data_IF_896359220780
#
_entry.id   IF_896359220780
#
_cell.length_a   1.000
_cell.length_b   1.000
_cell.length_c   1.000
_cell.angle_alpha   90.00
_cell.angle_beta   90.00
_cell.angle_gamma   90.00
#
_symmetry.space_group_name_H-M   'P 1'
#
loop_
_entity.id
_entity.type
_entity.pdbx_description
1 polymer ?
#
# COMPACT_ATOMS: atom_id res chain seq x y z
N UNK A 1 -13.92 -7.08 -5.30
CA UNK A 1 -13.97 -5.64 -5.64
C UNK A 1 -13.78 -5.04 -4.41
N UNK A 2 -12.55 -4.99 -3.79
CA UNK A 2 -12.39 -4.16 -3.13
C UNK A 2 -11.17 -2.86 -3.49
N UNK A 3 -11.99 -1.47 -2.78
CA UNK A 3 -11.50 0.00 -3.50
C UNK A 3 -10.74 0.30 -2.51
N UNK A 4 -11.10 0.26 -1.11
CA UNK A 4 -10.70 0.64 0.09
C UNK A 4 -9.44 -0.61 1.17
N UNK A 5 -8.11 -0.45 1.60
CA UNK A 5 -7.63 -0.90 2.19
C UNK A 5 -6.94 -0.47 3.58
N UNK A 6 -7.28 -0.83 4.59
CA UNK A 6 -6.67 -0.21 5.67
C UNK A 6 -5.64 -1.14 6.50
N UNK A 7 -4.34 -0.77 6.52
CA UNK A 7 -3.30 -1.47 7.09
C UNK A 7 -2.50 -0.76 8.00
N UNK A 8 -3.27 0.47 8.34
CA UNK A 8 -2.35 1.51 9.31
C UNK A 8 -2.23 0.48 10.78
N UNK A 9 -1.24 1.62 11.69
CA UNK A 9 -1.07 1.04 13.03
C UNK A 9 -1.08 -0.67 13.15
N UNK A 10 -0.27 -1.01 11.96
CA UNK A 10 0.64 -2.16 11.86
C UNK A 10 1.63 -2.16 12.41
N UNK A 11 2.54 -3.38 11.91
CA UNK A 11 4.16 -3.31 12.02
C UNK A 11 4.63 -3.71 11.07
N UNK A 12 4.11 -3.42 9.58
CA UNK A 12 4.83 -4.21 8.24
C UNK A 12 5.87 -3.20 8.18
N UNK A 13 6.62 -3.89 7.69
CA UNK A 13 8.29 -3.23 7.36
C UNK A 13 8.72 -3.66 5.75
N UNK A 14 7.85 -3.90 5.35
CA UNK A 14 7.75 -3.47 3.61
C UNK A 14 6.19 -3.43 3.55
N UNK A 15 6.60 -2.94 1.83
CA UNK A 15 4.95 -2.87 1.20
C UNK A 15 4.44 -4.50 0.41
N UNK A 16 3.68 -5.31 0.71
CA UNK A 16 2.67 -6.31 0.47
C UNK A 16 2.56 -6.26 -0.93
N UNK A 17 3.47 -5.93 -2.20
CA UNK A 17 3.41 -5.79 -3.18
C UNK A 17 2.62 -6.88 -3.84
N UNK A 18 3.32 -7.87 -3.69
CA UNK A 18 2.82 -9.01 -4.50
C UNK A 18 1.23 -9.33 -4.13
N UNK A 19 0.95 -9.22 -3.00
CA UNK A 19 -0.55 -9.26 -2.31
C UNK A 19 -1.45 -8.24 -2.87
N UNK A 20 -1.00 -7.07 -2.67
CA UNK A 20 -1.88 -5.62 -3.51
C UNK A 20 -1.63 -5.74 -5.20
N UNK A 21 -1.20 -6.20 -5.58
CA UNK A 21 -1.11 -6.55 -7.17
C UNK A 21 -2.43 -7.49 -7.64
N UNK A 22 -3.24 -8.48 -7.10
CA UNK A 22 -4.11 -8.80 -6.78
C UNK A 22 -5.74 -7.61 -6.82
N UNK A 23 -5.37 -6.92 -6.25
CA UNK A 23 -5.81 -5.92 -5.96
C UNK A 23 -6.72 -4.84 -6.96
N UNK A 24 -7.01 -5.18 -8.19
CA UNK A 24 -6.86 -4.23 -9.26
C UNK A 24 -8.04 -3.31 -9.22
N UNK A 25 -8.56 -3.00 -8.08
CA UNK A 25 -9.90 -2.06 -8.09
C UNK A 25 -9.32 -1.25 -6.64
N UNK A 26 -8.22 -1.26 -6.09
CA UNK A 26 -8.01 -0.80 -5.23
C UNK A 26 -7.92 0.89 -5.24
N UNK A 27 -8.10 1.96 -4.76
CA UNK A 27 -8.04 2.99 -4.74
C UNK A 27 -7.51 4.17 -3.60
N UNK A 28 -7.58 3.09 -2.35
CA UNK A 28 -7.41 3.80 -1.13
C UNK A 28 -6.12 2.89 -0.42
N UNK A 29 -4.90 3.02 -0.17
CA UNK A 29 -4.00 1.97 0.60
C UNK A 29 -4.00 3.06 1.72
N UNK A 30 -4.40 2.46 3.14
CA UNK A 30 -3.45 3.41 4.65
C UNK A 30 -2.30 2.30 4.89
N UNK A 31 -1.31 2.84 4.69
CA UNK A 31 -0.31 2.01 5.33
C UNK A 31 0.50 3.02 6.42
N UNK A 32 -0.40 3.87 6.99
CA UNK A 32 0.12 4.95 8.44
C UNK A 32 0.69 4.29 9.36
N UNK A 33 1.34 5.10 10.35
CA UNK A 33 1.77 4.36 11.33
C UNK A 33 2.40 2.70 11.81
N UNK A 34 2.90 2.44 10.22
CA UNK A 34 3.70 1.04 10.52
C UNK A 34 5.42 1.47 10.84
N UNK A 35 6.41 0.55 10.18
CA UNK A 35 7.52 0.62 10.21
C UNK A 35 8.26 0.48 8.58
N UNK A 36 7.75 1.05 7.23
CA UNK A 36 8.75 0.83 6.08
C UNK A 36 9.52 1.92 6.16
N UNK A 37 10.67 1.12 6.27
CA UNK A 37 11.92 2.16 5.88
C UNK A 37 12.32 2.66 4.22
N UNK A 38 11.97 1.76 3.68
CA UNK A 38 12.31 2.02 2.06
C UNK A 38 10.69 1.44 0.90
N UNK A 39 10.79 2.36 0.17
CA UNK A 39 9.85 1.94 -0.84
C UNK A 39 10.42 1.81 -2.07
N UNK A 40 10.28 0.53 -2.96
CA UNK A 40 11.55 0.35 -4.00
C UNK A 40 10.63 0.98 -5.03
N UNK A 41 11.25 1.31 -5.77
CA UNK A 41 10.77 2.01 -7.00
C UNK A 41 9.58 1.39 -7.97
N UNK A 42 9.52 -0.45 -7.88
CA UNK A 42 8.94 -0.91 -8.21
C UNK A 42 7.65 -1.49 -7.37
N UNK A 43 7.42 -1.15 -6.24
CA UNK A 43 6.25 -1.58 -5.42
C UNK A 43 5.09 -1.57 -5.51
N UNK A 44 4.60 -0.72 -6.92
CA UNK A 44 3.80 -0.65 -6.93
C UNK A 44 3.35 -0.80 -8.22
N UNK A 45 3.94 -1.72 -9.35
CA UNK A 45 4.52 -1.85 -10.29
C UNK A 45 3.23 -3.22 -11.10
N UNK A 46 2.03 -2.23 -11.75
CA UNK A 46 1.34 -3.27 -12.32
C UNK A 46 -0.19 -3.20 -11.46
N UNK A 47 -0.34 -1.75 -10.43
CA UNK A 47 -1.51 -1.79 -9.68
C UNK A 47 -1.32 -0.40 -9.38
N UNK A 48 -0.21 0.43 -9.06
CA UNK A 48 -0.14 1.43 -9.02
C UNK A 48 -0.87 2.85 -9.24
N UNK A 49 -1.50 2.79 -11.02
CA UNK A 49 -2.23 3.49 -11.24
C UNK A 49 -3.64 3.64 -10.87
N UNK A 50 -4.39 2.69 -10.28
CA UNK A 50 -5.64 2.76 -9.77
C UNK A 50 -5.56 3.44 -8.62
N UNK A 51 -4.57 3.06 -7.83
CA UNK A 51 -4.58 4.03 -5.94
C UNK A 51 -4.53 5.46 -6.60
N UNK A 52 -5.57 6.15 -5.90
CA UNK A 52 -6.19 7.70 -5.76
C UNK A 52 -5.34 8.45 -4.41
N UNK A 53 -5.37 7.66 -3.62
CA UNK A 53 -4.69 8.06 -2.29
C UNK A 53 -4.45 7.20 -1.27
N UNK A 54 -2.68 7.34 -0.82
CA UNK A 54 -2.06 6.58 -0.26
C UNK A 54 -1.34 7.32 1.05
N UNK A 55 -1.91 6.97 2.18
CA UNK A 55 -1.17 7.14 3.54
C UNK A 55 0.51 6.26 4.21
N UNK A 56 1.30 7.14 4.01
CA UNK A 56 2.34 6.05 4.39
C UNK A 56 3.64 7.23 5.87
N UNK A 57 2.42 7.88 6.10
CA UNK A 57 3.08 8.28 7.12
C UNK A 57 3.02 7.99 8.58
N UNK A 58 4.25 8.64 9.74
CA UNK A 58 4.32 7.48 10.68
C UNK A 58 5.33 6.36 10.50
N UNK A 59 5.93 5.73 9.26
CA UNK A 59 6.37 4.23 8.80
C UNK A 59 8.31 4.93 9.13
#
# INVERSE_FOLDING_TARGET
>A
NLEWLELGHNRLDHIPSHALRTLQNLRQLDLDSNRIDNVPEDAFEGYGGNIKFMMLSRN
#
